data_IF_407382054824
#
_entry.id   IF_407382054824
#
_cell.length_a   1.000
_cell.length_b   1.000
_cell.length_c   1.000
_cell.angle_alpha   90.00
_cell.angle_beta   90.00
_cell.angle_gamma   90.00
#
_symmetry.space_group_name_H-M   'P 1'
#
loop_
_entity.id
_entity.type
_entity.pdbx_description
1 polymer ?
#
# COMPACT_ATOMS: atom_id res chain seq x y z
N UNK A 1 -16.84 1.08 -23.80
CA UNK A 1 -17.33 0.41 -22.56
C UNK A 1 -16.57 -1.35 -22.47
N UNK A 2 -16.52 -1.73 -23.24
CA UNK A 2 -15.83 -3.46 -22.89
C UNK A 2 -14.10 -3.78 -23.47
N UNK A 3 -13.62 -2.84 -24.14
CA UNK A 3 -12.37 -2.40 -24.55
C UNK A 3 -11.47 -1.83 -23.59
N UNK A 4 -12.36 -0.36 -23.38
CA UNK A 4 -11.81 0.39 -22.00
C UNK A 4 -11.58 -0.33 -20.92
N UNK A 5 -12.50 -1.35 -20.09
CA UNK A 5 -12.64 -2.12 -19.33
C UNK A 5 -11.27 -3.46 -18.98
N UNK A 6 -10.96 -3.92 -20.31
CA UNK A 6 -9.83 -4.55 -20.70
C UNK A 6 -8.35 -3.79 -20.37
N UNK A 7 -8.66 -2.64 -21.23
CA UNK A 7 -7.16 -2.03 -21.30
C UNK A 7 -7.13 -1.48 -19.58
N UNK A 8 -7.66 -1.11 -19.11
CA UNK A 8 -7.90 -0.80 -17.56
C UNK A 8 -6.65 -2.31 -16.92
N UNK A 9 -7.64 -3.10 -16.67
CA UNK A 9 -6.76 -4.50 -15.93
C UNK A 9 -5.47 -4.47 -16.62
N UNK A 10 -5.04 -4.28 -18.03
CA UNK A 10 -4.09 -4.73 -18.46
C UNK A 10 -2.92 -3.80 -18.46
N UNK A 11 -3.25 -2.39 -17.64
CA UNK A 11 -2.38 -0.76 -17.06
C UNK A 11 -2.10 -1.16 -16.06
N UNK A 12 -3.38 -1.99 -14.77
CA UNK A 12 -2.97 -1.86 -13.27
C UNK A 12 -1.74 -3.04 -13.15
N UNK A 13 -2.61 -4.20 -13.66
CA UNK A 13 -1.34 -5.79 -13.46
C UNK A 13 0.07 -5.47 -14.58
N UNK A 14 0.19 -4.72 -15.57
CA UNK A 14 1.84 -4.02 -15.96
C UNK A 14 2.01 -2.93 -15.24
N UNK A 15 1.98 -2.09 -14.02
CA UNK A 15 2.13 -1.18 -12.99
C UNK A 15 2.73 -1.95 -12.09
N UNK A 16 1.85 -3.64 -11.76
CA UNK A 16 2.04 -4.00 -10.75
C UNK A 16 3.12 -4.94 -10.63
N UNK A 17 3.25 -5.65 -11.98
CA UNK A 17 3.95 -6.11 -12.28
C UNK A 17 5.77 -5.81 -12.25
N UNK A 18 5.76 -4.29 -12.89
CA UNK A 18 7.03 -3.52 -12.32
C UNK A 18 7.43 -3.14 -11.17
N UNK A 19 6.25 -2.80 -10.34
CA UNK A 19 6.26 -2.82 -8.60
C UNK A 19 7.23 -3.89 -8.25
N UNK A 20 6.20 -4.91 -8.66
CA UNK A 20 7.57 -6.34 -8.14
C UNK A 20 8.36 -6.79 -8.93
N UNK A 21 8.89 -6.60 -10.44
CA UNK A 21 10.03 -6.57 -10.95
C UNK A 21 11.13 -5.78 -9.79
N UNK A 22 10.74 -4.10 -9.73
CA UNK A 22 11.37 -3.28 -8.93
C UNK A 22 12.14 -3.48 -7.51
N UNK A 23 11.19 -4.18 -7.16
CA UNK A 23 11.40 -4.50 -5.30
C UNK A 23 11.77 -5.76 -5.29
N UNK A 24 12.24 -6.50 -6.08
CA UNK A 24 13.28 -7.65 -6.31
C UNK A 24 14.16 -7.18 -6.13
N UNK A 25 14.78 -6.13 -6.51
CA UNK A 25 16.32 -5.65 -6.94
C UNK A 25 16.13 -5.66 -8.60
N UNK A 26 15.64 -6.45 -9.01
CA UNK A 26 15.68 -5.96 -11.05
C UNK A 26 15.53 -4.73 -11.36
N UNK A 27 15.96 -4.38 -12.14
CA UNK A 27 16.20 -3.24 -13.48
C UNK A 27 14.66 -3.29 -14.36
N UNK A 28 14.18 -2.16 -14.46
CA UNK A 28 13.21 -1.52 -14.99
C UNK A 28 13.42 -1.54 -16.23
N UNK A 29 12.97 -2.24 -17.93
CA UNK A 29 13.60 -1.71 -18.80
C UNK A 29 13.20 -0.17 -19.07
N UNK A 30 13.79 0.30 -20.10
CA UNK A 30 13.33 1.73 -20.13
C UNK A 30 12.03 1.33 -21.38
N UNK A 31 11.84 0.22 -22.19
CA UNK A 31 10.56 0.06 -23.03
C UNK A 31 9.22 -0.01 -21.39
N UNK A 32 9.36 -0.71 -20.93
CA UNK A 32 8.67 -0.83 -19.95
C UNK A 32 8.08 0.32 -19.10
N UNK A 33 9.48 1.22 -18.97
CA UNK A 33 9.14 2.59 -18.11
C UNK A 33 8.30 3.39 -19.12
N UNK A 34 8.52 3.53 -20.63
CA UNK A 34 7.80 3.89 -21.28
C UNK A 34 6.00 3.54 -21.46
N UNK A 35 5.91 2.57 -21.30
CA UNK A 35 4.37 1.99 -21.13
C UNK A 35 4.00 2.39 -19.68
N UNK A 36 4.60 2.68 -18.45
CA UNK A 36 4.25 3.28 -17.37
C UNK A 36 4.17 4.77 -17.10
N UNK A 37 4.81 5.50 -18.69
CA UNK A 37 4.74 6.54 -18.61
C UNK A 37 3.62 7.06 -19.64
N UNK A 38 3.22 6.30 -20.09
CA UNK A 38 1.65 6.50 -21.35
C UNK A 38 0.49 6.48 -20.68
N UNK A 39 0.60 5.54 -19.16
CA UNK A 39 -0.42 5.43 -18.51
C UNK A 39 -0.71 6.99 -17.76
N UNK A 40 1.03 7.97 -17.38
CA UNK A 40 0.73 9.01 -16.74
C UNK A 40 0.51 9.98 -17.69
N UNK A 41 0.88 10.40 -19.02
CA UNK A 41 0.31 11.31 -19.92
C UNK A 41 -0.27 11.21 -20.67
N UNK A 42 -1.43 10.07 -20.71
CA UNK A 42 -2.31 9.82 -21.38
C UNK A 42 -3.59 10.41 -20.60
N UNK A 43 -3.95 11.78 -21.09
CA UNK A 43 -4.79 12.59 -20.59
C UNK A 43 -6.28 12.54 -21.05
N UNK A 44 -6.62 11.54 -21.97
CA UNK A 44 -7.98 10.60 -22.80
C UNK A 44 -8.69 10.24 -21.83
N UNK A 45 -7.89 9.54 -20.93
CA UNK A 45 -8.15 8.00 -20.60
C UNK A 45 -7.98 8.49 -18.87
N UNK A 46 -9.62 8.30 -18.29
CA UNK A 46 -9.71 8.22 -16.91
C UNK A 46 -9.31 6.69 -16.43
N UNK A 47 -8.26 6.57 -15.37
CA UNK A 47 -7.17 5.75 -15.15
C UNK A 47 -8.18 5.25 -13.48
N UNK A 48 -8.36 4.46 -13.32
CA UNK A 48 -8.58 4.19 -12.05
C UNK A 48 -7.79 4.63 -11.01
N UNK A 49 -7.92 4.89 -9.87
CA UNK A 49 -7.75 5.35 -8.64
C UNK A 49 -6.17 4.26 -8.62
N UNK A 50 -6.76 2.85 -8.00
CA UNK A 50 -5.78 1.69 -7.92
C UNK A 50 -4.67 1.90 -8.65
N UNK A 51 -4.81 2.38 -10.24
CA UNK A 51 -3.35 1.74 -11.65
C UNK A 51 -2.75 3.00 -11.25
N UNK A 52 -3.10 4.07 -11.09
CA UNK A 52 -2.26 5.44 -10.85
C UNK A 52 -1.28 5.26 -9.39
N UNK A 53 -1.99 4.72 -8.28
CA UNK A 53 -1.05 4.60 -7.16
C UNK A 53 -0.22 3.83 -7.49
N UNK A 54 -0.65 2.62 -8.13
CA UNK A 54 0.61 1.18 -7.94
C UNK A 54 1.80 1.95 -9.15
N UNK A 55 1.37 2.58 -10.77
CA UNK A 55 2.24 3.40 -11.23
C UNK A 55 3.25 4.20 -10.88
N UNK A 56 2.43 4.76 -9.62
CA UNK A 56 3.35 5.96 -8.84
C UNK A 56 4.15 5.11 -7.83
N UNK A 57 3.87 3.79 -7.13
CA UNK A 57 4.50 3.31 -6.63
C UNK A 57 5.88 2.42 -7.29
N UNK A 58 5.73 1.68 -9.12
CA UNK A 58 6.54 1.29 -9.72
C UNK A 58 7.58 2.70 -10.18
N UNK A 59 7.35 3.38 -10.61
CA UNK A 59 8.18 4.92 -11.00
C UNK A 59 8.99 5.42 -10.13
N UNK A 60 8.00 5.51 -8.40
CA UNK A 60 9.20 5.50 -7.41
C UNK A 60 10.00 4.31 -7.12
N UNK A 61 9.90 4.03 -7.49
CA UNK A 61 10.92 2.57 -7.28
C UNK A 61 11.78 2.65 -8.43
N UNK A 62 11.25 2.87 -9.67
CA UNK A 62 12.26 2.85 -11.06
C UNK A 62 13.65 3.98 -10.51
N UNK A 63 13.20 5.15 -10.44
CA UNK A 63 13.49 6.71 -9.79
C UNK A 63 14.65 5.72 -8.80
N UNK A 64 14.46 5.15 -7.76
CA UNK A 64 15.57 5.17 -6.61
C UNK A 64 16.48 3.96 -7.10
N UNK A 65 16.26 3.17 -8.63
CA UNK A 65 17.20 3.11 -9.07
C UNK A 65 18.70 3.86 -9.82
N UNK A 66 18.01 5.60 -9.83
CA UNK A 66 19.06 6.24 -10.95
C UNK A 66 19.55 6.02 -12.14
N UNK A 67 18.62 5.10 -12.77
CA UNK A 67 19.11 4.92 -14.36
C UNK A 67 18.29 5.88 -14.93
N UNK A 68 16.86 6.40 -14.67
CA UNK A 68 15.77 7.35 -15.47
C UNK A 68 15.93 8.87 -14.52
N UNK A 69 15.49 9.75 -15.23
CA UNK A 69 15.06 11.00 -14.40
C UNK A 69 13.25 11.00 -14.61
N UNK A 70 12.92 10.30 -13.51
CA UNK A 70 11.41 10.19 -13.57
C UNK A 70 10.72 11.13 -12.52
N UNK A 71 11.37 11.78 -11.67
CA UNK A 71 10.42 13.10 -11.13
C UNK A 71 9.47 13.62 -11.31
N UNK A 72 9.91 14.51 -12.63
CA UNK A 72 8.49 15.17 -13.33
C UNK A 72 7.01 14.45 -13.25
N UNK A 73 7.38 13.41 -14.27
CA UNK A 73 6.22 12.19 -14.30
C UNK A 73 5.47 11.89 -12.67
N UNK A 74 6.22 11.55 -12.10
CA UNK A 74 5.56 11.36 -10.77
C UNK A 74 5.14 12.11 -10.30
N UNK A 75 5.72 13.20 -10.25
CA UNK A 75 4.61 15.09 -9.68
C UNK A 75 3.63 15.06 -10.73
N UNK A 76 3.59 15.01 -11.52
CA UNK A 76 2.39 14.80 -13.05
C UNK A 76 1.34 13.77 -12.38
N UNK A 77 1.45 12.51 -11.99
CA UNK A 77 0.84 11.51 -11.49
C UNK A 77 0.27 11.78 -10.38
N UNK A 78 0.96 12.20 -9.14
CA UNK A 78 0.49 12.67 -7.98
C UNK A 78 -0.47 13.86 -8.10
N UNK A 79 -0.05 14.76 -8.77
CA UNK A 79 -1.22 15.52 -8.90
C UNK A 79 -2.69 15.53 -9.70
N UNK A 80 -2.51 14.21 -10.40
CA UNK A 80 -4.07 13.59 -11.08
C UNK A 80 -4.62 12.77 -9.86
N UNK A 81 -3.26 12.08 -9.12
CA UNK A 81 -4.29 11.04 -7.88
C UNK A 81 -4.62 11.99 -6.43
N UNK A 82 -4.10 13.42 -6.64
CA UNK A 82 -4.58 14.33 -5.76
C UNK A 82 -6.04 14.97 -6.12
N UNK A 83 -6.73 15.08 -7.44
CA UNK A 83 -8.02 15.42 -7.99
C UNK A 83 -9.00 14.52 -7.52
N UNK A 84 -8.53 13.17 -7.45
CA UNK A 84 -9.49 12.16 -6.54
C UNK A 84 -9.77 12.35 -5.11
N UNK A 85 -9.09 12.92 -4.88
CA UNK A 85 -9.71 13.27 -2.99
C UNK A 85 -10.93 13.61 -2.99
N UNK A 86 -12.03 12.89 -2.01
CA UNK A 86 -12.89 13.48 -1.86
C UNK A 86 -13.29 14.14 0.01
N UNK A 87 -14.30 14.94 -0.03
CA UNK A 87 -14.43 15.64 1.10
C UNK A 87 -14.25 14.95 2.19
N UNK A 88 -14.99 13.66 2.30
CA UNK A 88 -14.38 12.52 3.34
C UNK A 88 -13.44 12.04 3.39
N UNK A 89 -12.18 12.36 2.57
CA UNK A 89 -10.78 11.69 2.37
C UNK A 89 -10.80 10.97 1.90
N UNK A 90 -11.96 9.85 1.07
CA UNK A 90 -11.67 8.67 0.40
C UNK A 90 -11.06 9.21 -1.11
N UNK A 91 -10.24 8.39 -1.37
CA UNK A 91 -9.95 8.76 -2.87
C UNK A 91 -10.98 7.59 -3.48
N UNK A 92 -11.64 8.28 -4.69
CA UNK A 92 -12.28 7.26 -5.43
C UNK A 92 -13.71 7.14 -4.62
N UNK A 93 -13.97 7.39 -3.16
CA UNK A 93 -14.85 6.80 -2.51
C UNK A 93 -14.67 5.24 -2.09
N UNK A 94 -13.85 4.54 -2.57
CA UNK A 94 -13.45 3.13 -2.06
C UNK A 94 -11.87 2.89 -1.27
N UNK A 95 -11.99 2.15 -0.46
CA UNK A 95 -11.04 1.54 0.28
C UNK A 95 -9.95 1.27 0.19
N UNK A 96 -9.81 0.20 -0.91
CA UNK A 96 -8.82 -0.08 -1.40
C UNK A 96 -7.80 0.81 -2.24
N UNK A 97 -8.68 1.39 -2.98
CA UNK A 97 -8.53 2.98 -3.58
C UNK A 97 -7.65 3.75 -2.99
N UNK A 98 -8.23 4.45 -1.67
CA UNK A 98 -7.66 5.03 -0.70
C UNK A 98 -6.72 4.42 -0.04
N UNK A 99 -6.27 2.91 0.16
CA UNK A 99 -5.80 2.81 0.54
C UNK A 99 -4.28 2.62 -0.44
N UNK A 100 -4.21 2.34 -1.57
CA UNK A 100 -2.58 2.67 -2.21
C UNK A 100 -2.77 3.98 -2.58
N UNK A 101 -3.28 4.67 -2.59
CA UNK A 101 -3.05 6.21 -2.94
C UNK A 101 -2.49 6.97 -1.56
N UNK A 102 -2.69 6.28 -0.45
CA UNK A 102 -1.69 6.46 0.64
C UNK A 102 -0.28 6.26 0.76
N UNK A 103 -0.16 4.93 0.35
CA UNK A 103 1.06 4.33 -0.05
C UNK A 103 1.69 5.38 -0.95
N UNK A 104 1.23 5.41 -2.01
CA UNK A 104 1.77 6.33 -2.73
C UNK A 104 2.38 7.74 -2.52
N UNK A 105 1.44 8.47 -2.04
CA UNK A 105 1.54 9.59 -1.26
C UNK A 105 2.67 9.58 -0.40
N UNK A 106 2.93 8.51 0.54
CA UNK A 106 3.83 8.00 1.50
C UNK A 106 5.05 8.20 0.86
N UNK A 107 5.35 7.09 -0.32
CA UNK A 107 6.40 7.00 -1.04
C UNK A 107 6.89 8.02 -1.56
N UNK A 108 6.18 9.17 -1.81
CA UNK A 108 7.26 10.14 -2.54
C UNK A 108 7.29 10.99 -1.78
N UNK A 109 6.98 10.90 -0.16
CA UNK A 109 7.49 12.12 0.94
C UNK A 109 6.64 13.42 0.71
N UNK A 110 5.41 13.50 -0.03
CA UNK A 110 4.58 14.57 -0.30
C UNK A 110 4.25 15.18 1.43
N UNK A 111 4.62 16.75 1.60
CA UNK A 111 4.26 16.76 2.63
C UNK A 111 3.19 17.86 2.82
N UNK A 112 2.20 18.30 3.16
CA UNK A 112 1.23 19.11 3.10
C UNK A 112 0.12 19.57 1.60
N UNK A 113 0.37 18.80 0.86
CA UNK A 113 -0.69 19.13 -0.49
C UNK A 113 -1.81 18.49 -0.45
N UNK A 114 -1.99 17.35 0.45
CA UNK A 114 -3.40 17.24 0.84
C UNK A 114 -4.34 16.53 1.84
N UNK A 115 -4.82 16.46 2.35
CA UNK A 115 -5.59 15.99 3.82
C UNK A 115 -5.39 14.66 4.41
N UNK A 116 -4.12 14.20 4.49
CA UNK A 116 -3.74 13.17 4.87
C UNK A 116 -4.22 12.50 6.39
N UNK A 117 -5.00 13.63 7.24
CA UNK A 117 -5.34 13.21 8.15
C UNK A 117 -7.01 12.81 8.18
N UNK A 118 -7.68 13.22 7.07
CA UNK A 118 -8.86 12.89 6.87
C UNK A 118 -9.07 11.38 5.91
N UNK A 119 -7.72 11.21 5.23
CA UNK A 119 -7.47 9.89 4.16
C UNK A 119 -7.23 9.05 5.48
N UNK A 120 -6.46 9.10 6.66
CA UNK A 120 -5.93 8.34 7.44
C UNK A 120 -7.50 8.07 8.45
N UNK A 121 -7.97 9.31 8.58
CA UNK A 121 -9.25 8.66 9.52
C UNK A 121 -10.50 8.31 8.58
N UNK A 122 -10.21 8.02 7.44
CA UNK A 122 -11.58 7.40 6.25
C UNK A 122 -10.97 5.84 6.15
N UNK A 123 -9.82 5.77 6.72
CA UNK A 123 -9.23 4.03 6.49
C UNK A 123 -9.45 3.77 7.51
N UNK A 124 -9.44 4.13 9.09
CA UNK A 124 -9.52 3.78 10.33
C UNK A 124 -11.03 3.48 10.76
N UNK A 125 -11.94 4.42 9.91
CA UNK A 125 -13.18 4.03 10.31
C UNK A 125 -13.91 2.86 9.94
N UNK A 126 -12.75 2.28 8.54
CA UNK A 126 -13.16 1.14 7.75
C UNK A 126 -12.72 -0.38 8.70
N UNK A 127 -12.38 0.28 10.02
CA UNK A 127 -11.64 -1.15 10.67
C UNK A 127 -13.01 -1.80 10.68
N UNK A 128 -13.47 -3.09 10.96
CA UNK A 128 -14.55 -3.89 11.56
C UNK A 128 -13.84 -4.49 13.12
N UNK A 129 -14.89 -5.03 13.56
CA UNK A 129 -15.13 -5.24 15.45
C UNK A 129 -13.68 -6.59 15.16
N UNK A 130 -13.38 -7.54 14.17
CA UNK A 130 -12.31 -8.48 14.00
C UNK A 130 -11.22 -8.02 13.54
N UNK A 131 -10.90 -6.73 13.75
CA UNK A 131 -9.72 -5.92 13.05
C UNK A 131 -9.44 -5.94 11.65
N UNK A 132 -9.82 -6.84 10.88
CA UNK A 132 -9.96 -6.78 9.50
C UNK A 132 -10.53 -4.98 8.65
N UNK A 133 -10.33 -5.35 7.67
CA UNK A 133 -10.53 -3.83 7.11
C UNK A 133 -11.95 -4.29 5.73
N UNK A 134 -12.40 -5.54 6.16
CA UNK A 134 -13.88 -6.10 5.45
C UNK A 134 -13.14 -7.22 4.53
N UNK A 135 -12.77 -7.24 3.44
CA UNK A 135 -11.94 -8.57 2.49
C UNK A 135 -10.65 -8.54 2.82
N UNK A 136 -10.15 -9.65 2.12
CA UNK A 136 -8.59 -9.91 1.87
C UNK A 136 -7.71 -8.85 1.20
N UNK A 137 -8.26 -8.34 -0.27
CA UNK A 137 -7.95 -7.27 -0.82
C UNK A 137 -7.32 -5.92 0.09
N UNK A 138 -8.53 -5.93 0.87
CA UNK A 138 -8.82 -4.02 1.71
C UNK A 138 -7.87 -4.26 2.55
N UNK A 139 -7.57 -5.45 3.46
CA UNK A 139 -7.32 -5.50 4.71
C UNK A 139 -5.65 -5.70 4.12
N UNK A 140 -5.29 -6.37 2.87
CA UNK A 140 -4.15 -6.35 2.19
C UNK A 140 -3.06 -4.88 1.90
N UNK A 141 -4.00 -4.31 1.63
CA UNK A 141 -3.83 -2.63 1.15
C UNK A 141 -3.53 -1.92 2.11
N UNK A 142 -4.74 -2.22 3.21
CA UNK A 142 -4.17 -1.42 4.53
C UNK A 142 -3.17 -1.45 5.28
N UNK A 143 -2.68 -3.03 4.97
CA UNK A 143 -1.74 -3.53 6.40
C UNK A 143 -0.36 -3.25 6.25
N UNK A 144 0.07 -2.20 4.95
CA UNK A 144 1.60 -1.89 4.86
C UNK A 144 1.17 -0.15 5.58
N UNK A 145 0.26 0.25 5.47
CA UNK A 145 0.17 1.33 6.43
C UNK A 145 0.01 1.75 7.78
N UNK A 146 -0.39 0.77 8.20
CA UNK A 146 -0.61 0.36 9.69
C UNK A 146 0.99 0.40 10.35
N UNK A 147 1.52 -0.16 9.62
CA UNK A 147 3.09 -0.21 10.02
C UNK A 147 4.11 0.68 9.65
N UNK A 148 3.23 2.08 9.25
CA UNK A 148 4.33 2.92 8.35
C UNK A 148 5.08 2.36 6.97
N UNK A 149 4.69 1.51 6.27
CA UNK A 149 5.19 0.74 5.28
C UNK A 149 4.14 1.06 4.04
N UNK A 150 4.81 0.67 3.15
CA UNK A 150 4.47 0.86 1.38
C UNK A 150 4.59 -0.52 0.49
N UNK A 151 4.30 -1.11 -0.11
CA UNK A 151 4.11 -1.52 -1.44
C UNK A 151 5.67 -2.04 -2.04
N UNK A 152 6.44 -0.45 -2.07
CA UNK A 152 8.37 -0.48 -1.94
C UNK A 152 9.08 -1.06 -1.01
N UNK A 153 8.51 -1.10 -0.18
CA UNK A 153 9.38 -1.23 1.35
C UNK A 153 9.85 -3.22 0.95
N UNK A 154 8.35 -3.68 0.57
CA UNK A 154 8.91 -5.08 0.76
C UNK A 154 10.04 -5.68 0.26
N UNK A 155 11.09 -5.12 -0.60
CA UNK A 155 12.34 -5.28 -1.35
C UNK A 155 13.30 -5.14 -0.18
N UNK A 156 12.68 -3.72 0.71
CA UNK A 156 13.96 -3.62 1.57
C UNK A 156 13.92 -4.17 3.15
N UNK A 157 13.11 -5.38 2.94
CA UNK A 157 12.72 -6.03 4.31
C UNK A 157 13.40 -7.22 4.39
N UNK A 158 14.87 -7.42 5.37
CA UNK A 158 15.31 -8.57 6.03
C UNK A 158 14.72 -9.07 6.83
N UNK A 159 14.16 -10.64 5.95
CA UNK A 159 13.70 -11.46 6.76
C UNK A 159 14.81 -11.71 7.62
N UNK A 160 15.02 -11.74 8.92
CA UNK A 160 15.70 -12.59 9.57
C UNK A 160 15.76 -14.12 9.66
N UNK A 161 16.26 -14.96 9.47
CA UNK A 161 16.08 -16.00 9.65
C UNK A 161 16.26 -16.76 11.00
N UNK A 162 14.96 -15.83 12.12
CA UNK A 162 15.08 -16.46 13.18
C UNK A 162 14.56 -18.20 12.89
N UNK A 163 15.58 -19.29 12.46
CA UNK A 163 15.36 -20.69 12.35
C UNK A 163 14.97 -20.99 13.65
N UNK A 164 13.46 -20.53 14.12
CA UNK A 164 12.80 -21.17 14.90
C UNK A 164 12.89 -22.42 14.34
N UNK A 165 13.46 -23.61 15.12
CA UNK A 165 13.63 -24.94 15.18
C UNK A 165 11.86 -25.24 15.66
N UNK A 166 11.30 -25.24 14.43
CA UNK A 166 10.46 -25.94 14.39
C UNK A 166 10.90 -27.43 14.87
N UNK A 167 10.57 -27.93 15.69
CA UNK A 167 11.29 -29.34 15.58
C UNK A 167 10.68 -29.91 14.47
N UNK A 168 11.48 -31.12 13.93
CA UNK A 168 11.73 -31.49 13.05
C UNK A 168 10.15 -32.62 13.36
N UNK A 169 8.99 -32.11 12.61
CA UNK A 169 7.94 -33.50 12.64
C UNK A 169 8.26 -34.57 11.86
N UNK A 170 9.12 -35.23 12.57
CA UNK A 170 9.33 -36.52 12.29
C UNK A 170 7.90 -36.98 11.03
N UNK A 171 8.12 -37.41 9.78
CA UNK A 171 6.87 -37.59 8.95
C UNK A 171 6.30 -38.81 9.22
N UNK A 172 6.56 -39.27 10.19
CA UNK A 172 5.61 -40.73 11.44
C UNK A 172 4.93 -40.62 12.24
N UNK A 173 5.26 -39.00 12.48
CA UNK A 173 4.10 -38.54 13.82
C UNK A 173 3.28 -37.78 13.49
N UNK A 174 2.56 -37.47 12.19
CA UNK A 174 1.36 -36.67 12.34
C UNK A 174 0.46 -37.50 11.78
N UNK A 175 -0.64 -37.48 13.10
CA UNK A 175 -2.01 -38.34 12.89
C UNK A 175 -2.49 -36.88 12.44
N UNK A 176 -3.34 -37.29 11.54
CA UNK A 176 -4.14 -36.53 10.62
C UNK A 176 -5.00 -35.98 11.33
N UNK A 177 -5.55 -36.53 12.49
CA UNK A 177 -7.14 -36.30 12.93
C UNK A 177 -6.52 -35.28 14.45
N UNK A 178 -5.47 -34.99 14.57
CA UNK A 178 -5.62 -33.79 15.40
C UNK A 178 -5.63 -31.85 14.79
N UNK A 179 -5.12 -31.96 13.72
CA UNK A 179 -5.42 -30.69 13.21
C UNK A 179 -6.29 -29.61 13.49
N UNK A 180 -7.60 -30.50 14.07
CA UNK A 180 -8.90 -30.13 14.08
C UNK A 180 -8.78 -29.63 15.63
N UNK A 181 -7.71 -29.92 16.60
CA UNK A 181 -8.03 -29.52 18.05
C UNK A 181 -7.27 -28.39 18.09
N UNK A 182 -6.14 -27.84 17.78
CA UNK A 182 -5.31 -26.90 17.70
C UNK A 182 -6.25 -25.55 17.70
N UNK A 183 -7.00 -24.94 18.87
CA UNK A 183 -7.80 -24.05 19.28
C UNK A 183 -6.23 -22.93 19.06
N UNK A 184 -5.66 -22.59 18.52
CA UNK A 184 -4.62 -21.28 19.24
C UNK A 184 -4.86 -20.17 19.60
N UNK A 185 -4.87 -19.96 20.51
CA UNK A 185 -5.42 -18.56 20.91
C UNK A 185 -4.82 -17.28 20.31
N UNK A 186 -5.71 -16.64 19.62
CA UNK A 186 -5.06 -15.57 18.54
C UNK A 186 -4.05 -14.47 20.05
N UNK A 187 -3.10 -13.77 19.18
CA UNK A 187 -2.10 -13.61 20.37
C UNK A 187 -3.07 -11.97 20.91
N UNK A 188 -2.99 -12.10 21.91
CA UNK A 188 -3.09 -10.97 22.46
C UNK A 188 -2.66 -9.69 22.14
N UNK A 189 -3.62 -8.35 22.01
CA UNK A 189 -2.81 -7.48 21.50
C UNK A 189 -2.15 -7.31 22.80
N UNK A 190 -0.54 -6.79 22.56
CA UNK A 190 0.30 -5.66 23.79
C UNK A 190 -0.23 -4.40 23.52
N UNK A 191 -0.88 -3.80 24.84
CA UNK A 191 -1.46 -2.72 25.21
C UNK A 191 -0.34 -1.28 24.66
N UNK A 192 -0.48 -0.71 23.82
CA UNK A 192 0.67 0.04 23.56
C UNK A 192 0.48 1.53 25.24
N UNK A 193 1.40 1.90 25.81
CA UNK A 193 1.40 3.38 26.82
C UNK A 193 0.62 4.14 26.48
N UNK A 194 -0.43 4.30 27.02
CA UNK A 194 -1.10 5.77 27.15
C UNK A 194 -0.62 6.94 26.90
N UNK A 195 -0.70 7.61 25.88
CA UNK A 195 -0.11 9.05 25.97
C UNK A 195 -0.69 10.03 26.93
N UNK A 196 0.00 10.73 28.02
CA UNK A 196 -0.13 11.52 29.23
C UNK A 196 -1.27 12.78 28.58
N UNK A 197 -2.10 13.07 29.13
CA UNK A 197 -3.04 14.16 28.61
C UNK A 197 -2.59 15.51 28.60
N UNK A 198 -2.75 16.34 27.84
CA UNK A 198 -2.45 17.74 27.71
C UNK A 198 -3.81 18.44 27.96
N UNK A 199 -4.01 18.50 29.67
CA UNK A 199 -4.86 19.52 29.94
C UNK A 199 -3.91 20.01 31.11
N UNK A 200 -3.68 21.24 31.02
CA UNK A 200 -3.58 22.18 31.60
C UNK A 200 -2.27 23.18 31.08
N UNK A 201 -2.57 24.61 30.48
CA UNK A 201 -1.77 25.45 30.69
C UNK A 201 -2.99 26.37 30.57
N UNK A 202 -3.76 26.87 31.30
CA UNK A 202 -4.82 28.45 31.35
C UNK A 202 -4.26 28.90 32.49
N UNK A 203 -3.16 29.57 33.29
CA UNK A 203 -3.30 30.91 33.89
C UNK A 203 -2.03 31.15 34.65
N UNK A 204 -1.98 32.41 34.40
CA UNK A 204 -0.94 33.42 35.42
C UNK A 204 0.71 33.80 34.60
N UNK A 205 0.72 34.94 34.15
CA UNK A 205 0.68 35.85 34.80
C UNK A 205 0.24 37.21 33.23
#
# INVERSE_FOLDING_TARGET
>A
AMLEHEQEGVDFTTAFAQLATCTAGRHVRKSRIRRLLDIVTDHHKIHAVDTMAVTILALQCAQRQRRHDLRHYIDQAIKRLLSHQGQDGAFSSNLHSTALALQAMMASHLAGSWNATRAQEYVMSHQLTDGSFGGLFDTNAVLPLLGGRTLLDVGLHHCSKHEQQLPEVDPQDAPVDKLIAANIPAPVPKQLPMRPDVSNATSGD
#
